data_IF_570088304655
#
_entry.id   IF_570088304655
#
_cell.length_a   1.000
_cell.length_b   1.000
_cell.length_c   1.000
_cell.angle_alpha   90.00
_cell.angle_beta   90.00
_cell.angle_gamma   90.00
#
_symmetry.space_group_name_H-M   'P 1'
#
loop_
_entity.id
_entity.type
_entity.pdbx_description
1 polymer ?
#
# COMPACT_ATOMS: atom_id res chain seq x y z
N UNK A 1 -6.65 4.94 -16.41
CA UNK A 1 -7.31 3.53 -16.33
C UNK A 1 -5.84 2.83 -15.56
N UNK A 2 -5.97 1.80 -15.05
CA UNK A 2 -4.73 1.16 -14.94
C UNK A 2 -3.64 0.51 -14.98
N UNK A 3 -3.64 0.43 -16.04
CA UNK A 3 -2.42 0.33 -17.43
C UNK A 3 -2.08 1.46 -17.61
N UNK A 4 -2.58 2.91 -18.14
CA UNK A 4 -2.06 3.77 -17.43
C UNK A 4 -1.42 4.42 -16.21
N UNK A 5 -1.64 4.16 -15.04
CA UNK A 5 -0.92 3.88 -13.87
C UNK A 5 -0.17 2.73 -13.78
N UNK A 6 -0.08 2.12 -14.36
CA UNK A 6 1.22 0.89 -14.41
C UNK A 6 2.39 1.51 -15.21
N UNK A 7 2.35 1.67 -16.16
CA UNK A 7 3.45 2.82 -17.28
C UNK A 7 3.74 3.86 -16.85
N UNK A 8 3.02 4.61 -16.00
CA UNK A 8 3.71 5.83 -15.43
C UNK A 8 4.48 5.26 -13.95
N UNK A 9 3.71 4.20 -13.23
CA UNK A 9 4.52 4.17 -12.29
C UNK A 9 5.87 3.55 -12.48
N UNK A 10 5.69 2.12 -13.62
CA UNK A 10 7.18 1.52 -14.03
C UNK A 10 7.96 2.64 -14.62
N UNK A 11 7.99 3.55 -15.23
CA UNK A 11 8.70 4.42 -15.59
C UNK A 11 9.19 5.38 -14.77
N UNK A 12 8.77 5.77 -13.77
CA UNK A 12 9.11 6.85 -12.56
C UNK A 12 9.70 5.40 -11.46
N UNK A 13 9.56 4.51 -11.40
CA UNK A 13 10.39 3.43 -10.94
C UNK A 13 12.10 3.26 -11.40
N UNK A 14 11.50 2.81 -12.56
CA UNK A 14 12.87 2.99 -13.45
C UNK A 14 14.09 3.80 -13.31
N UNK A 15 13.53 5.39 -13.75
CA UNK A 15 14.29 6.81 -13.23
C UNK A 15 14.74 6.86 -12.31
N UNK A 16 13.97 6.61 -11.03
CA UNK A 16 14.28 6.54 -9.81
C UNK A 16 15.47 5.78 -9.22
N UNK A 17 15.68 4.31 -9.90
CA UNK A 17 17.06 3.43 -9.67
C UNK A 17 17.83 3.76 -10.09
N UNK A 18 17.44 4.33 -11.44
CA UNK A 18 18.77 4.69 -12.44
C UNK A 18 19.47 5.94 -11.81
N UNK A 19 18.46 6.90 -11.17
CA UNK A 19 19.42 8.02 -10.15
C UNK A 19 19.81 7.51 -8.87
N UNK A 20 19.14 6.71 -8.49
CA UNK A 20 20.00 5.88 -7.55
C UNK A 20 21.66 5.70 -7.36
N UNK A 21 21.77 4.82 -8.05
CA UNK A 21 22.30 3.95 -8.81
C UNK A 21 23.20 5.27 -9.35
N UNK A 22 23.35 6.24 -10.38
CA UNK A 22 24.03 7.58 -10.75
C UNK A 22 24.76 7.85 -9.58
N UNK A 23 23.96 7.52 -8.22
CA UNK A 23 24.31 8.74 -7.22
C UNK A 23 25.02 7.39 -6.17
N UNK A 24 25.43 6.67 -6.34
CA UNK A 24 26.26 5.65 -5.33
C UNK A 24 25.30 5.66 -4.08
N UNK A 25 23.87 5.13 -4.50
CA UNK A 25 23.26 5.05 -2.90
C UNK A 25 23.00 3.73 -2.85
N UNK A 26 23.12 3.32 -1.30
CA UNK A 26 23.45 1.94 -1.17
C UNK A 26 22.22 1.68 -0.87
N UNK A 27 21.22 0.94 -1.74
CA UNK A 27 19.55 0.62 -2.06
C UNK A 27 19.40 -0.34 -0.64
N UNK A 28 20.33 -1.18 0.08
CA UNK A 28 20.56 -1.69 0.83
C UNK A 28 20.05 -1.48 2.06
N UNK A 29 20.08 -0.25 1.90
CA UNK A 29 19.98 1.01 3.86
C UNK A 29 19.03 2.11 3.52
N UNK A 30 17.69 1.75 2.28
CA UNK A 30 16.62 2.02 1.74
C UNK A 30 15.37 1.54 1.78
N UNK A 31 14.35 2.03 1.92
CA UNK A 31 12.45 1.27 1.83
C UNK A 31 12.22 2.36 0.87
N UNK A 32 11.57 1.73 -0.05
CA UNK A 32 10.85 2.10 -1.60
C UNK A 32 9.34 2.41 -0.66
N UNK A 33 8.91 3.82 -1.03
CA UNK A 33 7.13 4.51 -0.43
C UNK A 33 6.47 4.48 -1.71
N UNK A 34 6.31 3.35 -2.63
CA UNK A 34 5.34 3.81 -3.85
C UNK A 34 3.96 3.73 -3.49
N UNK A 35 3.32 4.22 -4.78
CA UNK A 35 1.73 4.31 -4.93
C UNK A 35 1.45 2.49 -5.20
N UNK A 36 0.38 2.09 -5.08
CA UNK A 36 0.22 0.77 -5.91
C UNK A 36 -0.85 1.27 -6.81
N UNK A 37 -0.68 0.23 -8.17
CA UNK A 37 -1.28 0.24 -9.42
C UNK A 37 -2.63 0.21 -9.68
N UNK A 38 -3.29 1.35 -9.25
CA UNK A 38 -5.05 1.50 -9.43
C UNK A 38 -5.30 1.95 -10.50
N UNK A 39 -6.91 1.81 -10.51
CA UNK A 39 -7.82 2.72 -11.54
C UNK A 39 -7.61 4.15 -10.96
N UNK A 40 -7.63 5.09 -11.56
CA UNK A 40 -8.34 6.72 -11.08
C UNK A 40 -9.07 6.65 -10.69
N UNK A 41 -9.83 7.22 -9.69
CA UNK A 41 -11.08 7.13 -9.14
C UNK A 41 -12.06 7.95 -10.38
N UNK A 42 -11.97 9.01 -11.18
CA UNK A 42 -12.83 8.92 -12.09
C UNK A 42 -12.87 8.02 -13.18
N UNK A 43 -12.17 7.12 -13.09
CA UNK A 43 -12.32 5.72 -14.30
C UNK A 43 -13.64 4.83 -14.02
N UNK A 44 -14.45 4.89 -15.04
CA UNK A 44 -15.50 3.97 -15.49
C UNK A 44 -15.71 2.51 -14.96
N UNK A 45 -14.67 2.14 -15.15
CA UNK A 45 -13.98 0.85 -14.75
C UNK A 45 -12.95 1.01 -13.13
N UNK A 46 -13.39 0.22 -12.31
CA UNK A 46 -12.44 0.08 -11.39
C UNK A 46 -12.27 -1.31 -11.32
N UNK A 47 -10.49 -1.33 -11.29
CA UNK A 47 -9.98 -2.99 -11.10
C UNK A 47 -9.82 -3.06 -9.49
N UNK A 48 -10.63 -4.67 -9.67
CA UNK A 48 -10.33 -5.33 -8.45
C UNK A 48 -9.21 -5.76 -7.52
N UNK A 49 -9.88 -6.64 -6.46
CA UNK A 49 -8.44 -6.61 -5.93
C UNK A 49 -7.31 -7.10 -6.01
N UNK A 50 -7.27 -8.46 -6.88
CA UNK A 50 -7.09 -8.97 -7.48
C UNK A 50 -5.81 -8.67 -8.17
N UNK A 51 -6.63 -8.17 -9.31
CA UNK A 51 -5.85 -7.25 -10.38
C UNK A 51 -5.12 -5.93 -10.23
N UNK A 52 -5.83 -5.26 -8.84
CA UNK A 52 -4.42 -4.71 -8.46
C UNK A 52 -3.79 -5.05 -7.78
N UNK A 53 -3.19 -6.51 -6.98
CA UNK A 53 -2.63 -6.91 -6.92
C UNK A 53 -1.36 -7.70 -7.67
N UNK A 54 -2.17 -8.33 -8.73
CA UNK A 54 -0.87 -8.69 -9.99
C UNK A 54 -0.44 -7.29 -10.46
N UNK A 55 -1.06 -6.74 -11.03
CA UNK A 55 -0.82 -6.07 -11.69
C UNK A 55 0.61 -4.76 -11.15
N UNK A 56 0.49 -4.41 -9.41
CA UNK A 56 1.23 -3.80 -8.64
C UNK A 56 2.28 -4.67 -8.66
N UNK A 57 2.42 -5.66 -8.18
CA UNK A 57 3.21 -7.11 -8.32
C UNK A 57 4.32 -7.17 -10.05
N UNK A 58 3.56 -6.98 -10.53
CA UNK A 58 4.28 -6.90 -11.89
C UNK A 58 5.24 -5.50 -12.32
N UNK A 59 4.38 -4.77 -12.22
CA UNK A 59 5.55 -3.54 -11.68
C UNK A 59 6.38 -3.23 -10.80
N UNK A 60 6.73 -4.04 -9.91
CA UNK A 60 7.31 -4.10 -8.79
C UNK A 60 8.30 -4.96 -9.31
N UNK A 61 8.26 -6.12 -9.87
CA UNK A 61 9.26 -7.26 -10.60
C UNK A 61 9.95 -6.93 -11.56
N UNK A 62 9.47 -6.04 -12.07
CA UNK A 62 9.87 -5.34 -13.38
C UNK A 62 10.98 -4.03 -13.43
N UNK A 63 10.77 -3.70 -11.79
CA UNK A 63 10.97 -1.98 -11.94
C UNK A 63 11.69 -1.73 -10.70
N UNK A 64 12.19 -2.82 -9.61
CA UNK A 64 12.28 -2.38 -8.13
C UNK A 64 13.78 -3.27 -8.16
N UNK A 65 14.85 -3.35 -8.07
CA UNK A 65 16.03 -3.99 -7.53
C UNK A 65 16.07 -5.59 -6.20
N UNK A 66 16.37 -6.45 -6.62
CA UNK A 66 16.23 -7.35 -5.62
C UNK A 66 16.74 -7.19 -4.39
N UNK A 67 17.72 -6.48 -4.06
CA UNK A 67 18.29 -6.02 -3.12
C UNK A 67 17.54 -4.95 -2.05
N UNK A 68 16.75 -4.51 -2.70
CA UNK A 68 15.81 -3.45 -1.63
C UNK A 68 15.28 -4.27 -0.54
N UNK A 69 15.58 -4.18 1.00
CA UNK A 69 15.06 -4.62 1.87
C UNK A 69 13.61 -4.80 2.25
N UNK A 70 12.96 -3.65 1.78
CA UNK A 70 11.66 -3.70 1.80
C UNK A 70 10.56 -2.60 1.07
N UNK A 71 9.12 -2.68 0.69
CA UNK A 71 8.60 -1.86 0.41
C UNK A 71 7.38 -1.79 1.28
N UNK A 72 6.84 -0.44 1.62
CA UNK A 72 5.80 0.12 2.27
C UNK A 72 5.20 1.24 1.63
N UNK A 73 3.91 0.34 1.06
CA UNK A 73 2.59 1.48 0.23
C UNK A 73 2.39 2.51 0.63
N UNK A 74 2.31 3.60 0.05
CA UNK A 74 1.25 4.92 0.47
C UNK A 74 -0.46 4.27 0.67
N UNK A 75 -1.75 4.57 0.62
CA UNK A 75 -2.41 4.68 0.31
C UNK A 75 -3.18 5.73 -0.29
N UNK A 76 -2.57 6.65 -1.16
CA UNK A 76 -3.39 7.70 -1.81
C UNK A 76 -4.16 7.19 -2.67
N UNK A 77 -5.59 7.86 -2.90
CA UNK A 77 -6.67 7.91 -3.69
C UNK A 77 -7.54 6.42 -3.58
N UNK A 78 -7.39 5.33 -2.39
CA UNK A 78 -7.91 4.59 -2.21
C UNK A 78 -8.58 4.55 -0.22
N UNK A 79 -9.80 3.92 -0.15
CA UNK A 79 -9.94 3.49 0.87
C UNK A 79 -9.18 3.04 1.83
N UNK A 80 -9.58 2.99 3.23
CA UNK A 80 -8.64 2.48 4.55
C UNK A 80 -8.89 0.87 4.00
N UNK A 81 -10.27 0.16 3.89
CA UNK A 81 -10.39 -1.25 3.58
C UNK A 81 -9.96 -1.48 2.03
N UNK A 82 -10.01 -1.02 1.04
CA UNK A 82 -9.15 -0.93 -0.14
C UNK A 82 -7.75 -1.44 -0.32
N UNK A 83 -7.01 -0.32 0.73
CA UNK A 83 -6.12 -0.58 0.42
C UNK A 83 -5.34 -1.91 1.81
N UNK A 84 -6.04 -1.77 2.82
CA UNK A 84 -5.64 -2.85 3.02
C UNK A 84 -5.58 -4.46 2.77
N UNK A 85 -7.16 -4.52 1.92
CA UNK A 85 -6.90 -5.87 0.76
C UNK A 85 -6.42 -5.57 0.04
N UNK A 86 -5.49 -4.58 -1.14
CA UNK A 86 -4.74 -4.60 -2.05
C UNK A 86 -3.26 -5.11 -1.21
N UNK A 87 -3.23 -4.74 -0.40
CA UNK A 87 -2.13 -5.40 0.86
C UNK A 87 -1.95 -6.99 0.88
N UNK A 88 -3.04 -7.00 1.42
CA UNK A 88 -3.39 -8.66 1.71
C UNK A 88 -3.27 -9.19 0.48
N UNK A 89 -4.09 -9.32 -0.82
CA UNK A 89 -3.95 -9.91 -2.02
C UNK A 89 -2.94 -9.65 -2.45
N UNK A 90 -1.35 -8.93 -2.59
CA UNK A 90 -0.38 -9.09 -2.57
C UNK A 90 0.46 -10.13 -1.55
N UNK A 91 0.47 -9.95 -0.55
CA UNK A 91 1.10 -10.67 0.47
C UNK A 91 0.52 -12.57 0.13
N UNK A 92 -0.43 -12.58 -0.07
CA UNK A 92 -1.44 -13.67 -0.53
C UNK A 92 -0.40 -14.29 -1.94
N UNK A 93 -0.80 -13.39 -3.08
CA UNK A 93 0.35 -14.14 -3.87
C UNK A 93 1.37 -14.09 -3.71
N UNK A 94 2.42 -13.70 -3.18
CA UNK A 94 3.63 -14.18 -2.87
C UNK A 94 4.89 -13.85 -4.03
N UNK A 95 5.77 -14.86 -4.36
CA UNK A 95 6.76 -14.40 -5.40
C UNK A 95 7.71 -13.51 -5.17
N UNK A 96 7.84 -12.47 -4.64
CA UNK A 96 8.68 -11.39 -4.38
C UNK A 96 9.67 -11.68 -3.43
N UNK A 97 10.61 -10.74 -2.85
CA UNK A 97 12.23 -10.39 -2.91
C UNK A 97 12.07 -9.78 -1.63
N UNK A 98 11.28 -8.89 -1.80
CA UNK A 98 10.85 -7.70 -0.68
C UNK A 98 10.01 -7.93 0.45
N UNK A 99 10.00 -6.84 1.30
CA UNK A 99 8.43 -7.10 2.78
C UNK A 99 8.25 -5.96 2.41
N UNK A 100 6.89 -6.35 1.76
CA UNK A 100 5.36 -5.76 1.77
C UNK A 100 4.69 -5.60 3.04
N UNK A 101 5.01 -4.38 3.03
CA UNK A 101 4.08 -3.77 4.53
C UNK A 101 3.23 -1.85 4.20
N UNK A 102 2.87 -1.54 5.20
CA UNK A 102 2.17 -0.46 4.85
C UNK A 102 2.68 0.82 5.51
N UNK A 103 2.80 2.43 5.13
CA UNK A 103 3.26 3.66 5.37
C UNK A 103 1.81 4.47 5.20
N UNK A 104 0.61 4.20 5.32
CA UNK A 104 -0.72 4.67 5.65
C UNK A 104 -0.47 6.21 6.25
N UNK A 105 -1.52 6.90 5.86
CA UNK A 105 -1.57 8.36 6.43
C UNK A 105 -3.04 8.09 6.40
N UNK A 106 -3.48 8.58 5.78
CA UNK A 106 -5.29 8.66 5.78
C UNK A 106 -6.11 7.28 5.86
N UNK A 107 -5.52 6.04 5.42
CA UNK A 107 -6.08 4.70 5.57
C UNK A 107 -5.70 4.12 6.94
N UNK A 108 -4.94 4.62 7.82
CA UNK A 108 -4.69 4.52 9.05
C UNK A 108 -5.47 5.62 9.86
N UNK A 109 -5.31 6.71 9.97
CA UNK A 109 -5.85 7.86 10.65
C UNK A 109 -7.09 7.98 10.44
N UNK A 110 -7.77 8.05 9.40
CA UNK A 110 -9.29 8.75 8.77
C UNK A 110 -10.12 7.92 10.15
N UNK A 111 -10.18 6.74 10.26
CA UNK A 111 -11.52 5.98 11.30
C UNK A 111 -11.46 6.99 12.62
N UNK A 112 -10.04 7.13 12.95
CA UNK A 112 -9.63 7.37 14.30
C UNK A 112 -9.77 8.94 14.39
N UNK A 113 -9.86 9.64 13.65
CA UNK A 113 -9.95 11.17 13.56
C UNK A 113 -11.85 11.13 13.28
N UNK A 114 -12.40 10.87 12.37
CA UNK A 114 -13.90 10.68 12.75
C UNK A 114 -14.57 10.51 14.41
N UNK A 115 -13.80 9.43 14.42
CA UNK A 115 -14.44 8.43 15.60
C UNK A 115 -14.16 9.36 16.44
N UNK A 116 -12.71 10.69 16.88
CA UNK A 116 -12.59 11.42 17.34
C UNK A 116 -13.41 12.97 17.37
N UNK A 117 -13.54 13.41 16.08
CA UNK A 117 -14.42 14.16 16.14
C UNK A 117 -13.93 16.16 16.62
N UNK A 118 -12.87 15.78 16.79
CA UNK A 118 -12.59 16.98 17.73
C UNK A 118 -12.94 17.37 19.18
N UNK A 119 -13.69 15.91 20.05
CA UNK A 119 -14.12 16.07 21.16
C UNK A 119 -13.29 15.07 22.16
N UNK A 120 -12.41 15.03 22.89
CA UNK A 120 -11.97 14.71 23.95
C UNK A 120 -12.78 13.30 24.76
N UNK A 121 -13.96 13.50 25.19
CA UNK A 121 -15.07 12.90 25.80
C UNK A 121 -15.09 11.49 24.57
N UNK A 122 -14.37 11.51 23.38
CA UNK A 122 -14.58 10.57 22.37
C UNK A 122 -12.90 9.52 21.88
N UNK A 123 -11.69 9.55 22.91
CA UNK A 123 -10.38 9.77 22.98
C UNK A 123 -10.85 8.15 23.31
N UNK A 124 -11.42 7.42 23.76
CA UNK A 124 -11.23 6.27 23.96
C UNK A 124 -11.91 5.32 22.37
N UNK A 125 -12.76 5.97 21.49
CA UNK A 125 -13.41 4.99 20.85
C UNK A 125 -12.41 5.71 19.42
N UNK A 126 -11.53 7.09 19.45
CA UNK A 126 -11.05 7.06 18.61
C UNK A 126 -9.18 6.34 18.67
N UNK A 127 -9.24 6.26 19.47
CA UNK A 127 -7.99 4.90 20.19
C UNK A 127 -8.29 3.69 19.34
N UNK A 128 -9.29 2.76 20.13
CA UNK A 128 -10.21 1.80 19.57
C UNK A 128 -10.02 1.93 18.26
N UNK A 129 -10.82 3.11 17.14
CA UNK A 129 -10.75 2.73 15.65
C UNK A 129 -9.34 2.71 15.31
N UNK A 130 -8.47 3.55 15.54
CA UNK A 130 -7.46 3.69 15.09
C UNK A 130 -6.26 2.49 15.62
N UNK A 131 -6.45 1.27 16.94
CA UNK A 131 -6.25 0.14 17.18
C UNK A 131 -6.07 -0.73 15.92
N UNK A 132 -7.80 -1.09 15.67
CA UNK A 132 -8.34 -1.83 14.90
C UNK A 132 -7.84 -1.58 13.41
N UNK A 133 -7.50 -0.38 12.92
CA UNK A 133 -6.73 -0.35 11.55
C UNK A 133 -5.41 -0.95 11.39
N UNK A 134 -4.99 -0.52 12.68
CA UNK A 134 -3.63 -0.94 12.76
C UNK A 134 -3.59 -2.50 12.87
N UNK A 135 -4.23 -3.11 13.66
CA UNK A 135 -4.35 -4.81 13.63
C UNK A 135 -4.98 -5.53 11.94
N UNK A 136 -5.51 -4.61 11.19
CA UNK A 136 -6.55 -5.07 10.22
C UNK A 136 -4.65 -4.87 8.71
N UNK A 137 -4.20 -3.88 9.49
CA UNK A 137 -3.17 -3.87 7.95
C UNK A 137 -1.87 -4.77 8.80
N UNK A 138 -1.76 -4.81 9.69
CA UNK A 138 -0.67 -5.90 10.11
C UNK A 138 -1.07 -7.01 9.60
N UNK A 139 -2.60 -7.65 9.90
CA UNK A 139 -2.86 -8.73 9.33
C UNK A 139 -2.44 -8.98 7.93
N UNK A 140 -3.03 -7.69 7.34
CA UNK A 140 -2.52 -7.83 5.46
C UNK A 140 -1.61 -7.94 4.75
N UNK A 141 -0.29 -7.33 6.03
CA UNK A 141 1.17 -7.61 5.71
C UNK A 141 1.72 -8.92 5.81
N UNK A 142 0.61 -9.68 6.01
CA UNK A 142 0.94 -10.98 6.64
C UNK A 142 0.28 -12.11 5.69
N UNK A 143 -0.84 -11.65 4.85
CA UNK A 143 -1.96 -11.77 4.07
C UNK A 143 -2.72 -13.02 4.64
N UNK A 144 -2.89 -12.36 5.70
CA UNK A 144 -4.04 -13.00 6.82
C UNK A 144 -5.30 -12.20 7.54
N UNK A 145 -5.84 -11.03 6.57
CA UNK A 145 -6.69 -10.15 6.67
C UNK A 145 -7.99 -11.43 5.76
N UNK A 146 -9.24 -10.74 6.03
CA UNK A 146 -10.00 -10.95 5.27
C UNK A 146 -11.19 -9.95 5.57
N UNK A 147 -12.33 -9.87 5.14
CA UNK A 147 -13.37 -8.43 4.87
C UNK A 147 -14.41 -8.85 6.37
N UNK A 148 -14.51 -10.14 6.84
CA UNK A 148 -15.06 -10.72 8.18
C UNK A 148 -14.21 -9.58 9.39
N UNK A 149 -13.32 -9.60 9.46
CA UNK A 149 -12.48 -9.28 10.59
C UNK A 149 -12.74 -7.38 10.59
N UNK A 150 -13.36 -7.08 9.51
CA UNK A 150 -13.50 -5.52 9.61
C UNK A 150 -15.01 -5.21 10.19
N UNK A 151 -16.04 -6.55 10.70
CA UNK A 151 -17.15 -6.29 11.46
C UNK A 151 -16.70 -5.97 12.65
#
# INVERSE_FOLDING_TARGET
>A
TIDQCYDVTKNTLSVLFEMLDKKNINIRGTLLKPNMVVSGTENSHQANYKEVAEKTLDCLNSSVPDELPGIVFLSGGQSDIDATAHLDEMNKIGGFKWKLSFSYGRALQQAALKAWSGNDSNLEHAQKAFSHRAIMNMKASLGEWSESLEA
#
